data_IF_093982495479
#
_entry.id   IF_093982495479
#
_cell.length_a   1.000
_cell.length_b   1.000
_cell.length_c   1.000
_cell.angle_alpha   90.00
_cell.angle_beta   90.00
_cell.angle_gamma   90.00
#
_symmetry.space_group_name_H-M   'P 1'
#
loop_
_entity.id
_entity.type
_entity.pdbx_description
1 polymer ?
#
# COMPACT_ATOMS: atom_id res chain seq x y z
N UNK A 1 -18.00 -20.63 -5.03
CA UNK A 1 -18.75 -19.56 -5.97
C UNK A 1 -17.31 -18.34 -5.98
N UNK A 2 -17.78 -17.57 -7.26
CA UNK A 2 -16.88 -16.79 -7.75
C UNK A 2 -16.83 -15.56 -7.07
N UNK A 3 -16.00 -15.40 -6.40
CA UNK A 3 -15.41 -14.11 -5.40
C UNK A 3 -15.27 -12.85 -6.37
N UNK A 4 -16.10 -11.58 -6.11
CA UNK A 4 -16.20 -10.36 -6.92
C UNK A 4 -14.60 -9.58 -6.54
N UNK A 5 -14.64 -10.16 -5.50
CA UNK A 5 -13.02 -9.03 -5.39
C UNK A 5 -12.06 -9.48 -5.80
N UNK A 6 -11.81 -10.54 -6.65
CA UNK A 6 -10.58 -11.04 -7.86
C UNK A 6 -11.25 -11.60 -9.23
N UNK A 7 -10.94 -10.34 -9.74
CA UNK A 7 -12.08 -10.46 -11.19
C UNK A 7 -11.62 -11.85 -12.22
N UNK A 8 -12.16 -12.70 -13.18
CA UNK A 8 -11.22 -14.03 -13.62
C UNK A 8 -10.92 -13.68 -15.16
N UNK A 9 -11.29 -12.21 -15.40
CA UNK A 9 -10.93 -11.59 -16.44
C UNK A 9 -9.17 -11.19 -16.33
N UNK A 10 -8.49 -11.51 -16.67
CA UNK A 10 -6.92 -11.84 -17.09
C UNK A 10 -6.41 -9.95 -16.52
N UNK A 11 -6.50 -9.02 -17.58
CA UNK A 11 -6.29 -7.88 -17.62
C UNK A 11 -6.80 -7.19 -16.09
N UNK A 12 -8.28 -7.18 -15.59
CA UNK A 12 -8.57 -6.95 -14.87
C UNK A 12 -7.97 -7.15 -13.70
N UNK A 13 -7.67 -8.56 -13.71
CA UNK A 13 -7.14 -9.37 -12.16
C UNK A 13 -5.58 -8.58 -12.08
N UNK A 14 -4.96 -8.39 -13.26
CA UNK A 14 -3.24 -7.92 -12.90
C UNK A 14 -3.35 -6.49 -12.58
N UNK A 15 -4.62 -5.47 -12.95
CA UNK A 15 -4.85 -4.67 -11.75
C UNK A 15 -4.90 -4.71 -10.26
N UNK A 16 -5.91 -5.64 -9.70
CA UNK A 16 -5.64 -6.02 -8.66
C UNK A 16 -4.25 -6.24 -7.94
N UNK A 17 -4.08 -7.34 -8.75
CA UNK A 17 -3.13 -7.78 -8.27
C UNK A 17 -1.43 -7.36 -8.11
N UNK A 18 -1.53 -5.74 -9.23
CA UNK A 18 -0.27 -5.22 -9.44
C UNK A 18 0.02 -4.12 -7.87
N UNK A 19 -1.49 -4.21 -7.00
CA UNK A 19 -1.68 -3.15 -6.04
C UNK A 19 -1.37 -4.26 -4.72
N UNK A 20 -1.33 -5.28 -4.75
CA UNK A 20 -0.90 -6.26 -3.66
C UNK A 20 0.35 -6.72 -3.40
N UNK A 21 0.96 -6.69 -4.87
CA UNK A 21 2.21 -6.80 -4.69
C UNK A 21 2.83 -5.11 -4.71
N UNK A 22 2.61 -3.94 -4.97
CA UNK A 22 2.95 -3.01 -4.34
C UNK A 22 2.92 -2.63 -2.62
N UNK A 23 1.86 -3.49 -2.21
CA UNK A 23 1.29 -3.36 -0.63
C UNK A 23 2.83 -3.83 0.05
N UNK A 24 2.94 -5.17 -0.75
CA UNK A 24 3.97 -5.57 0.13
C UNK A 24 5.46 -5.21 -0.19
N UNK A 25 5.65 -5.33 -1.51
CA UNK A 25 6.88 -4.65 -1.79
C UNK A 25 7.76 -3.21 -1.68
N UNK A 26 6.52 -2.18 -1.52
CA UNK A 26 6.94 -0.90 -1.78
C UNK A 26 6.42 -0.39 0.17
N UNK A 27 5.40 -0.78 0.38
CA UNK A 27 4.56 0.23 1.79
C UNK A 27 5.08 -0.84 2.79
N UNK A 28 4.77 -2.36 2.91
CA UNK A 28 4.61 -2.92 4.11
C UNK A 28 5.81 -2.71 5.03
N UNK A 29 7.54 -3.04 4.08
CA UNK A 29 8.40 -2.66 4.70
C UNK A 29 8.92 -1.62 5.48
N UNK A 30 8.73 -0.37 5.07
CA UNK A 30 8.90 1.16 5.49
C UNK A 30 7.63 1.36 6.99
N UNK A 31 6.42 1.03 6.36
CA UNK A 31 5.43 0.87 7.57
C UNK A 31 5.84 0.19 8.76
N UNK A 32 6.04 -0.96 8.59
CA UNK A 32 6.39 -1.69 9.82
C UNK A 32 7.75 -1.34 10.67
N UNK A 33 8.67 -0.49 10.08
CA UNK A 33 9.60 0.09 10.67
C UNK A 33 9.34 1.47 11.40
N UNK A 34 8.47 2.11 10.66
CA UNK A 34 7.75 3.24 11.08
C UNK A 34 6.99 2.78 12.65
N UNK A 35 6.10 1.92 12.19
CA UNK A 35 5.15 1.29 13.19
C UNK A 35 5.73 0.72 14.78
N UNK A 36 7.00 0.04 14.35
CA UNK A 36 7.41 0.04 15.82
C UNK A 36 8.83 0.87 16.12
N UNK A 37 9.24 1.83 15.52
CA UNK A 37 9.73 2.93 16.61
C UNK A 37 9.07 3.72 16.62
N UNK A 38 7.82 4.10 16.45
CA UNK A 38 7.18 5.00 16.89
C UNK A 38 6.55 4.59 18.47
N UNK A 39 6.34 3.24 18.97
CA UNK A 39 6.24 3.17 20.53
C UNK A 39 7.06 3.86 21.05
N UNK A 40 8.70 3.71 20.59
CA UNK A 40 9.99 4.31 21.49
C UNK A 40 9.63 5.48 21.84
N UNK A 41 10.56 6.00 22.80
CA UNK A 41 11.08 7.24 22.46
C UNK A 41 11.69 7.82 21.57
N UNK A 42 12.13 9.23 21.25
CA UNK A 42 12.78 9.80 19.86
C UNK A 42 14.39 9.25 20.12
N UNK A 43 14.84 8.89 21.38
CA UNK A 43 16.34 9.06 21.44
C UNK A 43 16.48 7.07 21.05
N UNK A 44 15.55 6.22 21.28
CA UNK A 44 15.35 4.93 21.44
C UNK A 44 15.15 4.62 19.67
N UNK A 45 15.34 5.25 18.92
CA UNK A 45 14.82 5.22 16.93
C UNK A 45 15.39 4.33 16.52
N UNK A 46 15.56 4.00 15.80
CA UNK A 46 16.22 3.09 14.85
C UNK A 46 16.62 4.34 14.52
N UNK A 47 18.18 4.53 13.87
CA UNK A 47 18.55 5.69 12.59
C UNK A 47 17.73 5.48 10.93
N UNK A 48 17.04 4.14 11.06
CA UNK A 48 16.40 4.15 9.54
C UNK A 48 14.93 4.35 9.92
N UNK A 49 14.77 5.50 11.00
CA UNK A 49 13.00 5.57 10.88
C UNK A 49 13.11 6.90 10.10
N UNK A 50 13.45 8.31 10.30
CA UNK A 50 13.54 9.00 9.73
C UNK A 50 13.08 8.92 7.85
N UNK A 51 14.06 7.95 7.27
CA UNK A 51 13.77 7.38 6.15
C UNK A 51 12.72 6.73 5.41
N UNK A 52 12.32 5.95 7.07
CA UNK A 52 11.43 4.73 6.54
C UNK A 52 9.99 5.59 6.13
N UNK A 53 10.09 6.50 7.53
CA UNK A 53 8.82 7.76 7.61
C UNK A 53 8.68 8.19 6.32
N UNK A 54 9.65 8.93 5.35
CA UNK A 54 9.88 10.06 4.41
C UNK A 54 9.36 8.54 3.44
N UNK A 55 9.69 7.67 3.42
CA UNK A 55 9.10 6.68 2.40
C UNK A 55 7.99 5.95 2.59
N UNK A 56 7.47 5.97 3.51
CA UNK A 56 5.95 5.52 3.76
C UNK A 56 5.28 6.92 3.17
N UNK A 57 5.96 8.32 3.63
CA UNK A 57 4.96 9.54 2.75
C UNK A 57 5.19 9.70 1.52
N UNK A 58 5.96 9.07 0.32
CA UNK A 58 5.94 8.74 -0.37
C UNK A 58 5.32 7.89 -1.25
N UNK A 59 4.70 6.82 -0.54
CA UNK A 59 3.90 5.70 -0.84
C UNK A 59 2.93 6.52 -1.21
N UNK A 60 2.42 7.08 0.56
CA UNK A 60 1.22 7.41 1.02
C UNK A 60 1.08 8.50 -0.34
N UNK A 61 1.47 9.55 -0.89
CA UNK A 61 1.52 9.95 -1.51
C UNK A 61 0.92 9.47 -3.14
N UNK A 62 1.83 8.26 -3.46
CA UNK A 62 1.51 7.72 -4.88
C UNK A 62 -0.08 7.32 -4.78
N UNK A 63 -0.44 6.56 -3.53
CA UNK A 63 -1.74 5.53 -3.72
C UNK A 63 -2.82 6.91 -3.98
N UNK A 64 -2.53 7.97 -3.04
CA UNK A 64 -3.55 9.29 -2.79
C UNK A 64 -3.59 9.56 -4.47
N UNK A 65 -2.81 9.34 -5.13
CA UNK A 65 -2.72 9.94 -6.80
C UNK A 65 -3.47 9.27 -7.51
N UNK A 66 -3.63 7.95 -7.01
CA UNK A 66 -4.60 6.86 -7.71
C UNK A 66 -5.85 7.50 -7.31
N UNK A 67 -5.96 7.07 -6.00
CA UNK A 67 -7.58 7.55 -5.40
C UNK A 67 -8.04 9.14 -5.77
N UNK A 68 -6.85 10.08 -6.71
CA UNK A 68 -7.82 10.89 -6.95
C UNK A 68 -8.27 10.87 -8.58
N UNK A 69 -7.61 9.77 -8.63
CA UNK A 69 -8.26 9.38 -10.59
C UNK A 69 -9.56 8.69 -10.85
N UNK A 70 -9.50 7.65 -9.86
CA UNK A 70 -10.07 6.38 -9.63
C UNK A 70 -10.67 6.15 -7.96
N UNK A 71 -12.30 5.78 -8.52
CA UNK A 71 -12.79 5.40 -7.20
C UNK A 71 -12.64 4.40 -6.28
N UNK A 72 -11.83 3.26 -6.75
CA UNK A 72 -11.18 2.10 -6.01
C UNK A 72 -9.42 2.37 -6.77
N UNK A 73 -8.91 1.15 -6.03
CA UNK A 73 -7.05 1.12 -6.38
C UNK A 73 -7.35 0.45 -7.75
N UNK A 74 -7.48 -0.60 -7.83
CA UNK A 74 -7.68 -1.16 -9.10
C UNK A 74 -8.70 -1.18 -10.39
N UNK A 75 -9.90 0.17 -10.07
CA UNK A 75 -10.37 1.04 -11.26
C UNK A 75 -11.97 1.34 -10.81
N UNK A 76 -12.86 0.79 -11.26
CA UNK A 76 -14.24 1.48 -10.98
C UNK A 76 -14.81 0.67 -9.87
N UNK A 77 -14.11 -0.70 -9.30
CA UNK A 77 -15.27 -1.35 -8.74
C UNK A 77 -14.31 -2.49 -7.22
N UNK A 78 -14.74 -1.85 -6.10
CA UNK A 78 -14.16 -2.50 -4.97
C UNK A 78 -13.46 -3.79 -5.14
N UNK A 79 -12.27 -4.48 -4.61
CA UNK A 79 -11.66 -5.37 -4.85
C UNK A 79 -10.40 -5.45 -4.06
N UNK A 80 -9.98 -6.77 -4.00
CA UNK A 80 -8.28 -7.51 -2.71
C UNK A 80 -7.47 -6.11 -2.86
N UNK A 81 -7.61 -5.39 -3.81
CA UNK A 81 -6.69 -4.07 -4.38
C UNK A 81 -6.23 -3.56 -2.55
N UNK A 82 -7.83 -2.93 -2.42
CA UNK A 82 -8.38 -2.07 -1.06
C UNK A 82 -8.48 -2.81 0.12
N UNK A 83 -7.99 -3.65 -0.01
CA UNK A 83 -8.06 -4.55 1.58
C UNK A 83 -6.44 -4.67 1.98
#
# INVERSE_FOLDING_TARGET
EQSPLLPQDLAKRTLVERWMDWLLASLNGPYVAVFKGSKQAPEERDASYAAAANDVKTQLAFLNSQLSEQPWLAGDEFSLADI
#
